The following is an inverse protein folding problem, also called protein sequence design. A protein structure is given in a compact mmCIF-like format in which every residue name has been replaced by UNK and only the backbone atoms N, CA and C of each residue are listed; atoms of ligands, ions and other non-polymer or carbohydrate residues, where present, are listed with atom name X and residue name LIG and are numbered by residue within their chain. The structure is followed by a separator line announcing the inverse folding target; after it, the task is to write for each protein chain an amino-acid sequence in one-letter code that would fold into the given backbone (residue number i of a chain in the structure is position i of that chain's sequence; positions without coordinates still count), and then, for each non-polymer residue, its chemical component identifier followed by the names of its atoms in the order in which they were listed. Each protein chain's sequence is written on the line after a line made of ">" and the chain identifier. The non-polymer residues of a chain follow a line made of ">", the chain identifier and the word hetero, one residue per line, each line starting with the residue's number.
data_IF_635531214196
#
_entry.id   IF_635531214196
#
_cell.length_a   1.000
_cell.length_b   1.000
_cell.length_c   1.000
_cell.angle_alpha   90.00
_cell.angle_beta   90.00
_cell.angle_gamma   90.00
#
_symmetry.space_group_name_H-M   'P 1'
#
loop_
_entity.id
_entity.type
_entity.pdbx_description
1 polymer ?
#
# COMPACT_ATOMS: atom_id res chain seq x y z
N UNK A 1 -10.51 -12.87 -37.50
CA UNK A 1 -9.63 -12.81 -38.84
C UNK A 1 -8.34 -14.53 -37.97
N UNK A 2 -8.74 -15.29 -38.85
CA UNK A 2 -8.11 -16.52 -38.65
C UNK A 2 -6.88 -16.79 -38.92
N UNK A 3 -5.97 -16.19 -39.56
CA UNK A 3 -4.78 -16.30 -39.77
C UNK A 3 -3.49 -16.55 -38.94
N UNK A 4 -3.69 -15.54 -37.77
CA UNK A 4 -2.59 -15.99 -36.57
C UNK A 4 -2.85 -16.97 -36.06
N UNK A 5 -3.35 -17.72 -36.18
CA UNK A 5 -3.37 -19.03 -35.46
C UNK A 5 -2.16 -19.97 -35.30
N UNK A 6 -1.57 -19.75 -36.74
CA UNK A 6 -0.56 -20.95 -37.52
C UNK A 6 0.85 -20.67 -36.83
N UNK A 7 1.39 -19.85 -36.42
CA UNK A 7 2.72 -19.81 -36.26
C UNK A 7 3.56 -19.52 -34.87
N UNK A 8 3.91 -21.16 -34.59
CA UNK A 8 4.32 -21.47 -33.13
C UNK A 8 5.79 -20.32 -32.76
N UNK A 9 5.58 -18.79 -32.52
CA UNK A 9 6.78 -18.27 -32.51
C UNK A 9 6.51 -16.53 -32.55
N UNK A 10 5.21 -16.42 -33.23
CA UNK A 10 4.82 -15.11 -33.38
C UNK A 10 4.16 -14.53 -32.25
N UNK A 11 4.32 -12.82 -31.82
CA UNK A 11 4.27 -12.35 -30.77
C UNK A 11 2.75 -12.53 -30.41
N UNK A 12 2.11 -11.81 -31.79
CA UNK A 12 0.36 -12.14 -31.65
C UNK A 12 -0.12 -13.75 -31.77
N UNK A 13 0.96 -14.78 -31.92
CA UNK A 13 0.47 -16.37 -31.36
C UNK A 13 0.27 -16.41 -29.86
N UNK A 14 1.30 -15.15 -29.35
CA UNK A 14 1.54 -15.20 -27.60
C UNK A 14 0.44 -14.61 -26.99
N UNK A 15 -0.07 -13.64 -27.71
CA UNK A 15 -1.02 -12.67 -27.24
C UNK A 15 -2.29 -13.45 -27.67
N UNK A 16 -2.77 -13.88 -29.00
CA UNK A 16 -3.59 -14.84 -28.89
C UNK A 16 -4.09 -15.73 -27.96
N UNK A 17 -2.98 -16.45 -27.40
CA UNK A 17 -3.13 -17.38 -25.87
C UNK A 17 -3.55 -16.80 -24.67
N UNK A 18 -3.33 -15.74 -24.92
CA UNK A 18 -3.59 -14.76 -23.27
C UNK A 18 -5.41 -14.71 -23.27
N UNK A 19 -5.51 -14.89 -21.73
CA UNK A 19 -7.28 -14.84 -21.45
C UNK A 19 -8.21 -13.49 -21.44
N UNK A 20 -7.18 -12.51 -21.74
CA UNK A 20 -7.73 -11.35 -22.03
C UNK A 20 -7.94 -11.38 -23.84
N UNK A 21 -7.14 -11.75 -24.08
CA UNK A 21 -7.52 -11.94 -26.28
C UNK A 21 -8.59 -12.51 -26.30
N UNK A 22 -8.98 -13.68 -25.33
CA UNK A 22 -9.95 -14.16 -25.27
C UNK A 22 -11.07 -14.16 -25.12
N UNK A 23 -11.33 -12.69 -24.65
CA UNK A 23 -12.83 -12.36 -24.12
C UNK A 23 -12.71 -11.08 -25.52
N UNK A 24 -11.66 -10.63 -26.41
CA UNK A 24 -12.51 -10.21 -27.27
C UNK A 24 -13.37 -10.27 -28.90
N UNK A 25 -13.99 -9.83 -29.12
CA UNK A 25 -14.74 -10.47 -30.18
C UNK A 25 -14.21 -10.87 -31.36
N UNK A 26 -15.09 -12.32 -32.17
CA UNK A 26 -14.45 -13.15 -33.26
C UNK A 26 -14.06 -12.17 -34.34
N UNK A 27 -14.73 -10.90 -34.63
CA UNK A 27 -14.71 -9.96 -35.59
C UNK A 27 -14.18 -8.22 -35.03
N UNK A 28 -13.39 -7.76 -35.31
CA UNK A 28 -12.43 -6.76 -35.05
C UNK A 28 -13.26 -5.41 -35.62
N UNK A 29 -14.37 -5.94 -36.47
CA UNK A 29 -15.27 -4.21 -36.90
C UNK A 29 -16.55 -3.73 -36.00
N UNK A 30 -16.51 -4.47 -35.18
CA UNK A 30 -17.53 -4.44 -33.64
C UNK A 30 -16.47 -3.59 -32.76
N UNK A 31 -15.06 -3.60 -32.90
CA UNK A 31 -14.05 -3.35 -31.59
C UNK A 31 -13.99 -1.94 -31.34
N UNK A 32 -14.60 -1.43 -31.74
CA UNK A 32 -14.01 0.54 -31.18
C UNK A 32 -13.09 0.62 -29.93
N UNK A 33 -12.03 1.80 -29.73
CA UNK A 33 -11.23 2.33 -28.72
C UNK A 33 -12.12 1.90 -27.27
N UNK A 34 -13.39 2.07 -27.22
CA UNK A 34 -14.16 2.09 -25.96
C UNK A 34 -14.22 0.94 -25.53
N UNK A 35 -15.03 -0.13 -26.69
CA UNK A 35 -15.64 -1.46 -26.24
C UNK A 35 -13.93 -2.24 -25.85
N UNK A 36 -12.77 -1.65 -26.62
CA UNK A 36 -11.70 -2.44 -25.85
C UNK A 36 -11.33 -2.01 -24.40
N UNK A 37 -11.22 -1.39 -24.23
CA UNK A 37 -10.68 -0.01 -23.13
C UNK A 37 -12.37 -1.22 -21.97
N UNK A 38 -13.64 -1.17 -22.56
CA UNK A 38 -14.35 -1.80 -21.71
C UNK A 38 -14.03 -2.95 -21.15
N UNK A 39 -13.80 -4.40 -22.05
CA UNK A 39 -13.30 -5.47 -21.94
C UNK A 39 -12.09 -5.76 -21.27
N UNK A 40 -11.26 -4.77 -21.36
CA UNK A 40 -9.73 -4.68 -20.46
C UNK A 40 -10.48 -4.44 -18.97
N UNK A 41 -11.06 -3.53 -18.95
CA UNK A 41 -11.34 -3.27 -17.68
C UNK A 41 -12.48 -4.24 -16.42
N UNK A 42 -13.39 -5.30 -17.57
CA UNK A 42 -13.88 -6.32 -17.14
C UNK A 42 -13.11 -7.10 -16.72
N UNK A 43 -11.97 -7.52 -17.91
CA UNK A 43 -10.96 -8.56 -17.52
C UNK A 43 -9.73 -8.37 -16.05
N UNK A 44 -9.44 -7.02 -15.91
CA UNK A 44 -9.00 -6.66 -14.88
C UNK A 44 -9.57 -7.07 -13.41
N UNK A 45 -10.71 -6.45 -13.99
CA UNK A 45 -11.87 -6.89 -12.57
C UNK A 45 -11.53 -8.16 -11.46
N UNK A 46 -12.17 -8.89 -13.19
CA UNK A 46 -12.45 -9.96 -12.30
C UNK A 46 -11.18 -10.86 -11.71
N UNK A 47 -10.59 -10.98 -12.77
CA UNK A 47 -8.77 -10.76 -11.86
C UNK A 47 -8.48 -10.43 -10.32
N UNK A 48 -8.17 -8.90 -10.17
CA UNK A 48 -8.77 -8.92 -8.77
C UNK A 48 -9.25 -9.02 -8.32
N UNK A 49 -10.52 -9.11 -8.41
CA UNK A 49 -11.44 -10.00 -7.56
C UNK A 49 -11.55 -11.73 -7.35
N UNK A 50 -10.85 -12.24 -8.05
CA UNK A 50 -10.25 -13.83 -7.51
C UNK A 50 -8.74 -13.28 -7.03
N UNK A 51 -8.11 -12.88 -6.83
CA UNK A 51 -6.79 -12.88 -6.29
C UNK A 51 -7.39 -12.30 -4.78
N UNK A 52 -8.67 -11.03 -4.99
CA UNK A 52 -8.96 -11.05 -3.90
C UNK A 52 -9.09 -12.34 -2.56
N UNK A 53 -10.21 -12.81 -3.37
CA UNK A 53 -10.96 -13.90 -3.31
C UNK A 53 -9.76 -15.44 -2.46
N UNK A 54 -8.96 -15.20 -2.93
CA UNK A 54 -7.43 -16.22 -2.78
C UNK A 54 -6.95 -16.12 -1.64
N UNK A 55 -7.19 -17.11 -0.74
CA UNK A 55 -6.74 -17.12 0.30
C UNK A 55 -5.32 -16.44 0.70
N UNK A 56 -4.64 -16.20 0.36
CA UNK A 56 -3.30 -15.77 0.01
C UNK A 56 -2.70 -14.51 -0.17
N UNK A 57 -3.84 -13.92 -0.15
CA UNK A 57 -3.35 -12.36 -1.01
C UNK A 57 -3.76 -11.23 -0.03
N UNK A 58 -4.21 -11.39 1.24
CA UNK A 58 -4.01 -10.40 2.63
C UNK A 58 -3.13 -9.33 2.23
N UNK A 59 -2.47 -9.24 1.31
CA UNK A 59 -1.22 -8.11 1.20
C UNK A 59 -2.16 -7.13 -0.21
N UNK A 60 -2.59 -7.96 -1.08
CA UNK A 60 -2.84 -6.97 -1.99
C UNK A 60 -4.59 -6.63 -2.21
N UNK A 61 -5.29 -7.45 -1.48
CA UNK A 61 -6.70 -6.78 -0.69
C UNK A 61 -6.63 -5.34 0.13
N UNK A 62 -5.80 -5.47 1.06
CA UNK A 62 -5.15 -4.01 1.63
C UNK A 62 -4.28 -2.57 0.77
N UNK A 63 -4.10 -3.31 -0.17
CA UNK A 63 -3.45 -2.31 -1.03
C UNK A 63 -4.33 -2.04 -2.05
N UNK A 64 -4.86 -2.94 -2.88
CA UNK A 64 -6.25 -2.58 -3.97
C UNK A 64 -7.64 -2.56 -3.67
N UNK A 65 -8.18 -1.92 -3.53
CA UNK A 65 -9.72 -1.85 -3.10
C UNK A 65 -10.36 -1.89 -4.91
N UNK A 66 -9.98 -1.51 -5.28
CA UNK A 66 -10.09 -0.58 -6.87
C UNK A 66 -8.92 -1.43 -8.00
N UNK A 67 -9.08 -1.23 -8.84
CA UNK A 67 -7.91 -1.52 -10.45
C UNK A 67 -7.17 0.02 -10.72
N UNK A 68 -7.43 0.69 -9.42
CA UNK A 68 -6.27 1.61 -9.38
C UNK A 68 -5.18 1.76 -8.82
N UNK A 69 -3.87 2.19 -9.56
CA UNK A 69 -2.76 2.33 -9.13
C UNK A 69 -3.33 2.88 -7.73
N UNK A 70 -2.15 2.46 -6.44
CA UNK A 70 -2.43 3.00 -5.12
C UNK A 70 -1.83 4.10 -5.18
N UNK A 71 -2.05 5.47 -4.74
CA UNK A 71 -2.56 7.12 -4.78
C UNK A 71 -0.79 7.07 -4.35
N UNK A 72 -0.41 6.20 -2.93
CA UNK A 72 0.90 6.17 -2.85
C UNK A 72 2.32 6.26 -3.75
N UNK A 73 2.01 5.49 -4.73
CA UNK A 73 2.17 4.86 -5.81
C UNK A 73 2.91 5.80 -6.74
N UNK A 74 2.37 7.07 -6.88
CA UNK A 74 2.31 7.99 -7.90
C UNK A 74 1.82 9.54 -7.42
N UNK A 75 1.75 10.13 -5.78
CA UNK A 75 2.04 11.37 -5.10
C UNK A 75 3.33 11.37 -4.82
N UNK A 76 3.53 13.06 -4.82
CA UNK A 76 4.99 13.52 -4.81
C UNK A 76 5.33 13.48 -3.53
N UNK A 77 6.32 12.37 -3.25
CA UNK A 77 6.90 12.23 -1.75
C UNK A 77 8.40 11.35 -1.85
N UNK A 78 8.98 11.82 -1.36
CA UNK A 78 10.19 11.16 -0.46
C UNK A 78 10.24 9.63 -1.11
N UNK A 79 11.60 8.85 -1.31
CA UNK A 79 11.65 7.44 -0.99
C UNK A 79 11.24 6.79 0.40
N UNK A 80 11.43 7.50 1.23
CA UNK A 80 11.78 7.07 2.53
C UNK A 80 10.14 7.24 3.17
N UNK A 81 9.64 8.01 2.68
CA UNK A 81 7.99 8.47 3.43
C UNK A 81 7.21 7.48 2.33
N UNK A 82 7.44 6.98 1.13
CA UNK A 82 6.64 5.95 0.34
C UNK A 82 6.84 4.77 0.81
N UNK A 83 7.80 4.77 1.59
CA UNK A 83 8.60 2.93 1.66
C UNK A 83 7.83 3.19 3.18
N UNK A 84 7.56 4.12 4.26
CA UNK A 84 7.02 3.74 5.28
C UNK A 84 5.39 3.67 5.45
N UNK A 85 4.86 4.29 4.27
CA UNK A 85 3.68 4.09 3.79
C UNK A 85 3.18 2.57 3.47
N UNK A 86 4.02 2.09 2.63
CA UNK A 86 3.77 1.07 1.76
C UNK A 86 4.16 -0.12 2.84
N UNK A 87 4.83 -0.50 3.67
CA UNK A 87 5.09 -0.59 4.99
C UNK A 87 3.90 -0.75 6.04
N UNK A 88 3.67 -0.01 6.26
CA UNK A 88 2.13 0.33 7.15
C UNK A 88 0.76 -0.28 6.06
N UNK A 89 1.04 -0.31 5.25
CA UNK A 89 -0.35 -0.63 4.66
C UNK A 89 -0.47 -2.08 4.60
N UNK A 90 0.98 -2.79 3.98
CA UNK A 90 1.02 -4.14 3.91
C UNK A 90 1.33 -5.12 5.55
N UNK A 91 0.82 -4.56 6.37
CA UNK A 91 0.90 -5.24 7.70
C UNK A 91 2.44 -5.12 8.42
N UNK A 92 3.09 -4.73 7.61
CA UNK A 92 4.86 -4.40 8.26
C UNK A 92 5.16 -3.45 9.09
N UNK A 93 5.72 -4.20 9.88
CA UNK A 93 6.24 -3.39 10.83
C UNK A 93 7.89 -3.54 10.89
N UNK A 94 8.67 -2.04 10.86
CA UNK A 94 9.95 -2.32 10.92
C UNK A 94 10.70 -3.08 11.87
N UNK A 95 11.39 -4.36 11.13
CA UNK A 95 12.27 -5.58 11.64
C UNK A 95 11.61 -6.86 12.16
N UNK A 96 10.17 -6.77 11.04
CA UNK A 96 9.73 -8.07 11.14
C UNK A 96 9.60 -8.95 12.54
N UNK A 97 10.47 -9.42 13.67
CA UNK A 97 9.89 -9.79 14.39
C UNK A 97 9.51 -8.68 15.87
N UNK A 98 8.60 -9.33 16.58
CA UNK A 98 7.96 -8.10 17.78
C UNK A 98 9.17 -7.91 18.67
N UNK A 99 9.34 -6.39 18.31
CA UNK A 99 10.16 -5.64 19.52
C UNK A 99 9.80 -5.35 20.81
N UNK A 100 10.12 -5.25 21.95
CA UNK A 100 9.58 -4.45 23.09
C UNK A 100 9.72 -2.90 22.72
N UNK A 101 8.50 -2.33 23.12
CA UNK A 101 8.48 -0.74 22.72
C UNK A 101 9.92 -0.09 23.71
N UNK A 102 10.15 0.83 23.11
CA UNK A 102 11.77 1.83 23.99
C UNK A 102 10.91 2.35 25.04
N UNK A 103 9.76 2.77 24.89
CA UNK A 103 8.53 3.62 25.64
C UNK A 103 8.12 2.70 26.61
N UNK A 104 7.50 1.48 26.44
CA UNK A 104 6.94 0.77 27.28
C UNK A 104 7.73 -0.64 26.82
N UNK A 105 8.49 -0.88 27.91
CA UNK A 105 9.58 -1.93 27.96
C UNK A 105 8.39 -3.71 28.04
N UNK A 106 6.88 -3.30 28.58
CA UNK A 106 6.30 -4.36 29.06
C UNK A 106 5.36 -4.81 27.72
N UNK A 107 5.26 -4.13 27.04
CA UNK A 107 4.47 -4.25 25.68
C UNK A 107 5.39 -4.81 24.53
N UNK A 108 5.03 -5.70 23.54
CA UNK A 108 6.11 -5.38 22.38
C UNK A 108 4.88 -4.04 21.23
N UNK A 109 5.99 -3.89 20.41
CA UNK A 109 5.74 -3.09 19.41
C UNK A 109 5.06 -3.54 18.34
N UNK A 110 3.71 -3.62 18.54
CA UNK A 110 2.56 -3.68 17.86
C UNK A 110 1.46 -2.82 17.11
N UNK A 111 1.23 -2.62 15.84
CA UNK A 111 0.63 -1.74 14.95
C UNK A 111 -0.46 -1.54 16.22
N UNK A 112 -1.47 -2.02 16.89
CA UNK A 112 -2.31 -1.67 18.30
C UNK A 112 -1.75 -0.87 18.91
N UNK A 113 -0.44 -1.52 19.95
CA UNK A 113 0.59 -0.92 20.05
C UNK A 113 0.95 0.68 19.79
N UNK A 114 1.13 0.84 18.46
CA UNK A 114 2.18 1.84 17.78
C UNK A 114 0.80 3.10 17.89
N UNK A 115 -0.41 2.15 17.62
CA UNK A 115 -1.15 3.93 17.52
C UNK A 115 -1.86 4.44 18.85
N UNK A 116 -1.66 3.32 19.89
CA UNK A 116 -1.85 3.85 21.52
C UNK A 116 -0.51 4.77 21.69
N UNK A 117 0.84 4.13 21.64
CA UNK A 117 1.93 4.55 22.10
C UNK A 117 2.39 5.97 21.08
N UNK A 118 1.89 6.32 20.36
CA UNK A 118 2.29 7.51 19.42
C UNK A 118 0.72 8.85 19.88
N UNK A 119 0.03 8.35 20.40
CA UNK A 119 -1.57 9.04 20.50
C UNK A 119 -1.79 9.05 19.16
N UNK A 120 -1.78 8.56 17.54
CA UNK A 120 -2.31 9.00 16.64
C UNK A 120 -3.65 9.56 16.16
N UNK A 121 -4.73 9.37 17.52
CA UNK A 121 -5.97 9.31 17.36
C UNK A 121 -5.87 11.00 17.24
N UNK A 122 -5.35 11.21 18.66
CA UNK A 122 -5.17 13.02 18.97
C UNK A 122 -4.43 13.70 17.69
N UNK A 123 -3.35 13.15 17.24
CA UNK A 123 -2.22 13.89 16.13
C UNK A 123 -3.14 14.29 14.92
N UNK A 124 -4.41 13.04 14.64
CA UNK A 124 -4.75 13.09 13.17
C UNK A 124 -6.19 13.56 13.62
N UNK A 125 -6.74 14.32 14.69
CA UNK A 125 -7.65 14.58 14.61
C UNK A 125 -9.26 13.52 14.30
N UNK A 126 -8.90 12.01 14.69
CA UNK A 126 -9.75 11.26 14.35
C UNK A 126 -10.21 10.82 15.64
N UNK A 127 -11.92 10.71 15.24
CA UNK A 127 -12.52 9.48 16.44
C UNK A 127 -11.21 8.33 16.92
N UNK A 128 -11.95 7.91 18.52
CA UNK A 128 -10.80 6.51 19.25
C UNK A 128 -11.68 5.42 18.38
N UNK A 129 -12.85 5.31 18.15
CA UNK A 129 -13.62 4.44 17.45
C UNK A 129 -12.90 3.93 15.92
N UNK A 130 -12.17 4.02 15.44
CA UNK A 130 -11.29 4.02 14.36
C UNK A 130 -10.34 3.14 14.76
N UNK A 131 -10.45 1.34 14.87
CA UNK A 131 -9.42 0.89 15.07
C UNK A 131 -7.94 1.25 14.86
N UNK A 132 -7.62 1.74 12.95
CA UNK A 132 -6.51 1.80 12.61
C UNK A 132 -6.80 3.09 11.88
N UNK A 133 -6.67 4.36 12.20
CA UNK A 133 -6.74 5.99 11.80
C UNK A 133 -5.82 5.69 10.86
N UNK A 134 -4.70 4.98 10.52
CA UNK A 134 -3.49 5.79 9.65
C UNK A 134 -4.34 5.02 7.96
N UNK A 135 -4.57 3.63 8.50
CA UNK A 135 -4.92 3.05 7.13
C UNK A 135 -6.09 3.64 6.92
N UNK A 136 -6.87 4.08 7.62
CA UNK A 136 -8.50 4.48 7.73
C UNK A 136 -8.88 5.65 6.21
N UNK A 137 -7.41 6.91 7.24
CA UNK A 137 -6.78 7.81 6.48
C UNK A 137 -6.31 7.58 4.91
N UNK A 138 -5.20 6.66 4.99
CA UNK A 138 -4.28 5.96 3.16
C UNK A 138 -5.58 5.77 2.26
N UNK A 139 -6.48 5.21 2.93
CA UNK A 139 -7.55 4.21 2.10
C UNK A 139 -8.44 5.49 1.62
N UNK A 140 -8.40 6.91 1.78
CA UNK A 140 -9.16 7.91 1.75
C UNK A 140 -8.08 8.63 0.52
N UNK A 141 -7.22 8.83 0.42
CA UNK A 141 -5.95 9.56 -0.50
C UNK A 141 -6.75 9.10 -2.09
N UNK A 142 -6.57 10.67 -2.14
CA UNK A 142 -7.03 11.02 -4.12
C UNK A 142 -6.81 10.13 -5.01
N UNK A 143 -7.50 9.72 -5.36
CA UNK A 143 -7.19 8.45 -6.58
C UNK A 143 -7.55 9.00 -8.03
N UNK A 144 -7.35 10.10 -8.12
CA UNK A 144 -7.71 10.75 -9.38
C UNK A 144 -6.58 12.26 -9.49
N UNK A 145 -5.76 12.47 -10.50
CA UNK A 145 -5.04 13.68 -10.10
C UNK A 145 -5.27 15.46 -9.88
N UNK A 146 -7.24 15.37 -9.97
CA UNK A 146 -7.99 16.58 -9.81
C UNK A 146 -8.48 16.15 -8.19
N UNK A 147 -8.41 17.18 -7.15
CA UNK A 147 -8.43 17.18 -5.95
C UNK A 147 -9.07 18.27 -5.32
N UNK A 148 -10.23 18.43 -5.32
CA UNK A 148 -11.18 19.47 -5.16
C UNK A 148 -10.18 20.43 -3.79
N UNK A 149 -10.07 21.82 -3.69
CA UNK A 149 -9.45 22.80 -3.21
C UNK A 149 -9.33 22.14 -1.31
N UNK A 150 -10.83 21.71 -1.01
CA UNK A 150 -11.44 21.72 0.83
C UNK A 150 -10.37 20.36 0.92
N UNK A 151 -10.69 19.02 0.05
CA UNK A 151 -9.64 17.79 0.15
C UNK A 151 -8.14 18.54 0.39
N UNK A 152 -7.37 18.97 -0.43
CA UNK A 152 -6.58 19.30 -0.71
C UNK A 152 -5.76 20.07 0.51
N UNK A 153 -6.41 20.94 1.35
CA UNK A 153 -6.54 21.67 2.41
C UNK A 153 -6.46 20.56 3.41
N UNK A 154 -7.33 19.42 3.09
CA UNK A 154 -7.42 18.52 4.80
C UNK A 154 -6.31 17.79 4.66
N UNK A 155 -5.61 17.52 3.72
CA UNK A 155 -4.48 16.72 3.24
C UNK A 155 -3.24 17.02 3.43
N UNK A 156 -2.91 19.02 3.21
CA UNK A 156 -1.99 19.09 3.39
C UNK A 156 -1.77 19.03 5.24
N UNK A 157 -2.15 19.36 5.94
CA UNK A 157 -2.04 19.24 7.42
C UNK A 157 -1.92 18.09 7.58
N UNK A 158 -3.56 16.56 7.10
CA UNK A 158 -2.81 14.83 7.31
C UNK A 158 -1.65 14.44 7.37
N UNK A 159 -1.15 14.88 5.94
CA UNK A 159 -0.31 14.22 5.30
C UNK A 159 1.51 14.47 6.32
N UNK A 160 1.88 15.58 6.50
CA UNK A 160 3.17 15.48 7.43
C UNK A 160 2.69 15.14 8.86
N UNK A 161 1.42 15.19 9.37
CA UNK A 161 1.40 13.63 10.80
C UNK A 161 1.90 13.25 10.41
N UNK A 162 1.01 12.09 9.50
CA UNK A 162 1.01 10.67 8.55
C UNK A 162 2.74 10.71 8.74
N UNK A 163 3.59 11.06 7.95
CA UNK A 163 4.52 11.41 7.89
C UNK A 163 5.59 10.79 8.91
N UNK A 164 5.16 11.94 9.96
CA UNK A 164 5.75 12.32 11.51
C UNK A 164 5.52 10.91 12.51
N UNK A 165 4.62 10.29 12.42
CA UNK A 165 4.14 9.38 12.80
C UNK A 165 4.61 7.85 12.83
N UNK A 166 4.79 7.54 11.14
CA UNK A 166 5.64 6.93 10.65
C UNK A 166 6.74 6.97 10.70
N UNK A 167 7.63 8.13 11.08
CA UNK A 167 8.76 8.18 11.09
C UNK A 167 9.13 7.93 12.44
N UNK A 168 8.77 8.16 13.32
CA UNK A 168 8.55 8.05 14.88
C UNK A 168 8.39 6.50 15.27
N UNK A 169 7.89 5.42 14.45
CA UNK A 169 7.46 4.27 14.61
C UNK A 169 8.95 3.78 13.91
N UNK A 170 9.49 4.10 12.81
CA UNK A 170 10.62 3.46 12.65
C UNK A 170 11.62 3.97 13.52
N UNK A 171 11.62 4.72 14.23
CA UNK A 171 13.04 5.49 15.16
C UNK A 171 12.66 4.62 16.42
N UNK A 172 11.60 3.65 16.51
CA UNK A 172 11.21 3.18 17.58
C UNK A 172 11.60 1.64 17.39
N UNK A 173 11.79 1.15 16.31
CA UNK A 173 12.14 0.16 15.62
C UNK A 173 13.46 -0.26 15.70
N UNK A 174 14.00 0.83 15.33
CA UNK A 174 15.36 1.15 15.14
C UNK A 174 16.48 1.43 15.87
N UNK A 175 16.09 1.62 17.37
CA UNK A 175 16.77 2.31 19.09
C UNK A 175 17.41 1.10 19.07
N UNK A 176 18.46 1.10 18.59
CA UNK A 176 19.74 0.49 19.22
C UNK A 176 19.45 0.82 20.23
N UNK A 177 19.62 0.29 21.39
CA UNK A 177 19.93 0.34 23.11
C UNK A 177 21.83 0.27 22.81
N UNK A 178 22.18 1.75 22.67
CA UNK A 178 23.34 2.04 22.77
C UNK A 178 24.27 1.94 24.01
N UNK A 179 25.12 0.77 24.43
CA UNK A 179 25.69 -0.32 25.24
C UNK A 179 25.89 1.19 25.77
N UNK A 180 25.72 1.55 26.72
CA UNK A 180 26.63 2.54 27.79
C UNK A 180 27.74 1.40 28.23
N UNK A 181 28.96 2.00 27.65
CA UNK A 181 30.49 1.73 27.96
C UNK A 181 30.86 2.07 29.28
N UNK A 182 30.79 1.52 30.25
CA UNK A 182 30.98 2.00 31.62
C UNK A 182 32.46 1.37 31.01
N UNK A 183 33.17 2.75 31.45
CA UNK A 183 34.70 2.39 31.75
C UNK A 183 34.86 1.77 32.69
N UNK A 184 35.24 0.32 32.63
CA UNK A 184 36.23 -0.22 33.40
C UNK A 184 36.98 0.14 34.24
N UNK A 185 37.21 0.22 35.54
CA UNK A 185 38.09 0.71 36.06
C UNK A 185 39.86 -0.10 36.02
N UNK A 186 40.69 1.12 35.58
CA UNK A 186 42.06 -0.32 36.14
C UNK A 186 42.23 -0.35 36.94
N UNK A 187 42.31 -1.44 37.73
CA UNK A 187 43.24 -2.21 38.50
C UNK A 187 44.53 -2.19 38.32
N UNK A 188 44.71 -1.13 39.03
CA UNK A 188 46.53 -1.40 39.40
C UNK A 188 46.47 -2.54 40.83
#
# INVERSE_FOLDING_TARGET
>A
MPHIQYTRGHQWYRVSKTALWRLMPPTIADLDARGFRAIKKKFLHSNLEKLIQSKNSKLLSSCRPTITLDPILWLPMTHEERSRCLRWRLGWLPGGAPKPCPRHPSNNLSRRHAISCLNTHRRLCISETIADPISFLLSMLPTRAFVPSSIALSWSWRWPVICSILHELDQLQHYTTIPCKTPRPKTN
#
